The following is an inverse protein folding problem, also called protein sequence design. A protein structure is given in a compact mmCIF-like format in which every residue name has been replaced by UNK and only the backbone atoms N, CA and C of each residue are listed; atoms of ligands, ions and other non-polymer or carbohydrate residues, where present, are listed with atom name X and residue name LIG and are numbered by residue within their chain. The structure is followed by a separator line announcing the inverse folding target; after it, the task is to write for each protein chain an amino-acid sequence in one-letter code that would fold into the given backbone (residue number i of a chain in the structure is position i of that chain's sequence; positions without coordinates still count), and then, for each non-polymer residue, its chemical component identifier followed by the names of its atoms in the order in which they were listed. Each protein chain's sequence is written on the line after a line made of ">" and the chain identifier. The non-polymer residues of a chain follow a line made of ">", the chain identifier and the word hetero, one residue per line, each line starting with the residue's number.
data_IF_401770329120
#
_entry.id   IF_401770329120
#
_cell.length_a   1.000
_cell.length_b   1.000
_cell.length_c   1.000
_cell.angle_alpha   90.00
_cell.angle_beta   90.00
_cell.angle_gamma   90.00
#
_symmetry.space_group_name_H-M   'P 1'
#
loop_
_entity.id
_entity.type
_entity.pdbx_description
1 polymer ?
#
# COMPACT_ATOMS: atom_id res chain seq x y z
N UNK A 1 51.87 44.36 -15.31
CA UNK A 1 51.88 42.73 -15.83
C UNK A 1 50.05 42.53 -15.42
N UNK A 2 49.93 42.11 -15.86
CA UNK A 2 47.78 41.41 -15.26
C UNK A 2 48.16 40.05 -15.23
N UNK A 3 48.45 39.68 -14.15
CA UNK A 3 47.71 38.18 -14.12
C UNK A 3 46.72 37.82 -14.23
N UNK A 4 46.04 37.35 -15.36
CA UNK A 4 44.63 36.82 -15.43
C UNK A 4 44.59 35.89 -14.84
N UNK A 5 43.68 35.68 -13.98
CA UNK A 5 43.12 34.83 -12.99
C UNK A 5 42.23 34.56 -13.58
N UNK A 6 42.57 33.09 -14.03
CA UNK A 6 41.63 32.11 -15.20
C UNK A 6 40.50 31.48 -14.26
N UNK A 7 39.46 32.01 -14.88
CA UNK A 7 37.86 32.42 -14.72
C UNK A 7 37.21 30.91 -15.12
N UNK A 8 36.78 30.33 -14.29
CA UNK A 8 36.21 28.76 -14.17
C UNK A 8 34.93 29.21 -13.82
N UNK A 9 33.60 29.24 -15.45
CA UNK A 9 32.49 29.32 -15.32
C UNK A 9 32.00 27.90 -14.54
N UNK A 10 30.90 27.70 -14.32
CA UNK A 10 29.93 26.54 -13.42
C UNK A 10 28.97 26.83 -13.48
N UNK A 11 27.97 25.98 -14.97
CA UNK A 11 26.54 25.82 -14.55
C UNK A 11 26.06 25.33 -13.46
N UNK A 12 25.06 26.03 -13.22
CA UNK A 12 24.74 25.32 -12.05
C UNK A 12 23.25 25.33 -12.64
N UNK A 13 22.72 23.56 -12.56
CA UNK A 13 21.27 23.07 -12.92
C UNK A 13 20.49 22.64 -11.76
N UNK A 14 18.82 23.47 -11.75
CA UNK A 14 18.73 23.35 -10.16
C UNK A 14 17.01 22.84 -10.99
N UNK A 15 16.92 21.75 -9.78
CA UNK A 15 15.38 20.66 -9.60
C UNK A 15 14.65 21.66 -9.21
N UNK A 16 13.33 21.65 -9.57
CA UNK A 16 12.04 22.37 -8.83
C UNK A 16 11.63 20.97 -7.99
N UNK A 17 11.55 21.75 -6.32
CA UNK A 17 10.63 20.59 -5.69
C UNK A 17 9.94 21.84 -4.81
N UNK A 18 8.72 20.72 -4.69
CA UNK A 18 7.76 21.48 -3.61
C UNK A 18 8.01 22.59 -2.92
N UNK A 19 8.87 22.30 -2.10
CA UNK A 19 9.44 22.77 -1.22
C UNK A 19 10.51 24.33 -2.07
N UNK A 20 10.40 24.39 -2.83
CA UNK A 20 11.46 25.18 -3.84
C UNK A 20 12.37 24.78 -4.74
N UNK A 21 13.22 25.65 -5.63
CA UNK A 21 14.38 25.56 -6.58
C UNK A 21 15.33 24.37 -5.48
N UNK A 22 15.78 23.62 -5.94
CA UNK A 22 17.31 23.00 -5.00
C UNK A 22 18.06 21.93 -5.66
N UNK A 23 19.51 23.04 -5.78
CA UNK A 23 20.98 22.81 -6.70
C UNK A 23 20.71 20.94 -7.16
N UNK A 24 20.95 20.98 -8.40
CA UNK A 24 21.34 19.37 -8.60
C UNK A 24 22.30 18.61 -8.20
N UNK A 25 22.05 17.51 -7.81
CA UNK A 25 23.81 16.52 -7.25
C UNK A 25 24.66 16.49 -8.49
N UNK A 26 24.46 16.64 -9.81
CA UNK A 26 25.37 17.09 -10.62
C UNK A 26 25.96 18.35 -10.68
N UNK A 27 24.98 18.83 -10.46
CA UNK A 27 25.84 20.57 -10.16
C UNK A 27 26.94 20.84 -9.11
N UNK A 28 26.11 20.40 -8.17
CA UNK A 28 27.37 20.00 -6.72
C UNK A 28 28.54 19.54 -6.82
N UNK A 29 28.65 18.50 -7.92
CA UNK A 29 29.60 17.83 -8.16
C UNK A 29 30.51 18.32 -8.88
N UNK A 30 29.76 19.58 -9.86
CA UNK A 30 30.46 20.49 -10.66
C UNK A 30 31.20 21.36 -9.98
N UNK A 31 30.76 22.04 -8.98
CA UNK A 31 31.16 22.61 -7.60
C UNK A 31 32.25 22.54 -7.30
N UNK A 32 32.32 21.33 -6.61
CA UNK A 32 33.09 20.00 -5.97
C UNK A 32 34.30 20.38 -6.70
N UNK A 33 34.56 19.97 -8.39
CA UNK A 33 35.17 19.54 -8.86
C UNK A 33 36.26 20.81 -9.27
N UNK A 34 35.28 22.01 -9.88
CA UNK A 34 35.94 23.75 -10.05
C UNK A 34 36.61 24.01 -8.77
N UNK A 35 36.14 24.12 -7.19
CA UNK A 35 36.58 24.01 -6.24
C UNK A 35 37.88 23.76 -6.15
N UNK A 36 38.20 22.08 -6.55
CA UNK A 36 39.55 21.66 -6.41
C UNK A 36 40.51 22.20 -6.88
N UNK A 37 40.24 22.68 -8.47
CA UNK A 37 41.06 23.10 -9.43
C UNK A 37 41.53 24.07 -9.10
N UNK A 38 41.00 25.05 -8.25
CA UNK A 38 41.30 26.22 -7.92
C UNK A 38 42.38 26.48 -6.63
N UNK A 39 42.99 25.88 -6.12
CA UNK A 39 43.79 25.82 -4.57
C UNK A 39 44.47 25.14 -4.64
N UNK A 40 45.69 24.81 -5.42
CA UNK A 40 46.66 23.74 -5.85
C UNK A 40 47.25 23.96 -4.07
N UNK A 41 47.61 24.61 -3.28
CA UNK A 41 48.47 24.20 -2.44
C UNK A 41 47.82 23.73 -1.01
N UNK A 42 45.75 23.79 -0.88
CA UNK A 42 45.95 22.97 -0.20
C UNK A 42 44.77 21.66 -0.24
N UNK A 43 45.13 21.20 -1.91
CA UNK A 43 44.53 19.94 -2.49
C UNK A 43 44.83 19.27 -1.66
N UNK A 44 45.22 18.25 -0.98
CA UNK A 44 46.02 16.90 -0.44
C UNK A 44 44.28 17.09 0.82
N UNK A 45 44.13 17.72 1.38
CA UNK A 45 43.12 17.87 2.74
C UNK A 45 41.82 18.06 2.03
N UNK A 46 41.48 18.86 1.09
CA UNK A 46 40.56 19.15 0.51
C UNK A 46 40.05 18.18 -0.30
N UNK A 47 40.41 17.35 -0.95
CA UNK A 47 40.06 16.32 -1.72
C UNK A 47 40.07 15.40 -1.49
N UNK A 48 40.88 15.11 -0.43
CA UNK A 48 39.59 14.04 0.61
C UNK A 48 38.15 14.19 1.14
N UNK A 49 38.18 15.75 2.01
CA UNK A 49 37.16 16.19 2.12
C UNK A 49 36.04 15.96 1.44
N UNK A 50 36.36 15.97 0.10
CA UNK A 50 35.35 16.70 -0.85
C UNK A 50 34.99 15.10 -1.78
N UNK A 51 35.90 14.40 -1.74
CA UNK A 51 35.70 13.02 -2.38
C UNK A 51 34.81 12.14 -1.24
N UNK A 52 35.06 12.60 0.39
CA UNK A 52 34.54 11.97 1.13
C UNK A 52 32.62 12.10 1.00
N UNK A 53 32.50 13.65 0.96
CA UNK A 53 31.33 14.54 0.45
C UNK A 53 30.92 13.84 -0.35
N UNK A 54 31.32 13.68 -0.94
CA UNK A 54 30.34 13.32 -3.09
C UNK A 54 30.70 11.30 -2.82
N UNK A 55 31.29 10.93 -2.22
CA UNK A 55 31.11 9.58 -2.16
C UNK A 55 29.42 9.35 -0.76
N UNK A 56 29.43 10.12 0.36
CA UNK A 56 28.67 9.99 0.97
C UNK A 56 26.98 10.90 -0.03
N UNK A 57 27.25 11.07 -0.99
CA UNK A 57 25.85 12.00 -1.68
C UNK A 57 25.36 10.88 -2.63
N UNK A 58 26.11 10.38 -3.01
CA UNK A 58 26.03 9.06 -3.86
C UNK A 58 25.34 7.93 -3.25
N UNK A 59 25.64 7.61 -1.96
CA UNK A 59 25.15 6.88 -0.84
C UNK A 59 24.00 6.91 -0.59
N UNK A 60 24.15 8.54 -0.26
CA UNK A 60 22.40 9.29 0.23
C UNK A 60 21.67 8.54 -1.31
N UNK A 61 21.94 9.44 -2.62
CA UNK A 61 21.19 8.78 -3.97
C UNK A 61 20.69 7.63 -4.02
N UNK A 62 21.66 6.64 -3.71
CA UNK A 62 21.42 5.19 -3.62
C UNK A 62 20.58 4.41 -3.04
N UNK A 63 20.54 4.79 -1.52
CA UNK A 63 19.57 4.46 -0.60
C UNK A 63 18.03 5.21 -0.16
N UNK A 64 18.36 6.11 -1.21
CA UNK A 64 17.04 7.10 -1.75
C UNK A 64 16.07 6.35 -2.79
N UNK A 65 16.90 5.78 -3.78
CA UNK A 65 16.62 5.21 -4.96
C UNK A 65 16.12 3.83 -4.12
N UNK A 66 16.63 3.13 -3.27
CA UNK A 66 16.25 1.21 -2.95
C UNK A 66 15.10 1.70 -1.64
N UNK A 67 14.74 3.43 -0.95
CA UNK A 67 13.72 3.18 -0.47
C UNK A 67 12.70 3.63 -1.06
N UNK A 68 12.45 4.45 -2.72
CA UNK A 68 11.45 4.52 -3.21
C UNK A 68 11.00 3.26 -4.00
N UNK A 69 11.90 2.40 -4.24
CA UNK A 69 10.99 0.94 -4.51
C UNK A 69 10.64 0.13 -3.49
N UNK A 70 11.22 0.14 -2.31
CA UNK A 70 10.58 -0.28 -1.59
C UNK A 70 9.41 0.47 -0.80
N UNK A 71 9.37 1.44 -1.21
CA UNK A 71 7.69 2.46 -1.22
C UNK A 71 6.87 1.49 -1.67
N UNK A 72 7.58 1.42 -3.59
CA UNK A 72 6.28 1.29 -4.46
C UNK A 72 6.08 -0.39 -4.04
N UNK A 73 6.76 -0.86 -3.83
CA UNK A 73 6.58 -2.65 -3.99
C UNK A 73 5.74 -2.61 -2.43
N UNK A 74 6.20 -1.88 -1.19
CA UNK A 74 4.80 -1.89 -0.46
C UNK A 74 3.40 -1.49 -0.72
N UNK A 75 3.47 -0.42 -1.89
CA UNK A 75 1.89 0.07 -1.64
C UNK A 75 1.23 -0.57 -3.05
N UNK A 76 1.95 -1.77 -3.70
CA UNK A 76 1.43 -2.65 -4.96
C UNK A 76 0.98 -3.35 -3.67
N UNK A 77 1.82 -4.37 -2.77
CA UNK A 77 1.14 -5.59 -1.91
C UNK A 77 -0.03 -5.29 -0.86
N UNK A 78 0.05 -3.67 -0.16
CA UNK A 78 -0.70 -3.05 0.77
C UNK A 78 -2.12 -2.62 -0.20
N UNK A 79 -2.25 -2.58 -1.92
CA UNK A 79 -3.62 -2.39 -2.49
C UNK A 79 -4.05 -3.94 -2.95
N UNK A 80 -3.32 -4.70 -3.23
CA UNK A 80 -3.19 -6.00 -3.60
C UNK A 80 -3.95 -7.09 -2.23
N UNK A 81 -3.01 -6.53 -0.97
CA UNK A 81 -4.06 -7.01 0.14
C UNK A 81 -5.16 -6.78 0.47
N UNK A 82 -5.60 -5.34 0.22
CA UNK A 82 -7.07 -5.08 0.19
C UNK A 82 -7.75 -5.56 -0.46
N UNK A 83 -7.65 -5.66 -1.74
CA UNK A 83 -8.61 -6.33 -2.96
C UNK A 83 -9.03 -8.02 -2.56
N UNK A 84 -7.70 -8.44 -1.80
CA UNK A 84 -8.16 -9.82 -1.50
C UNK A 84 -9.03 -9.84 -0.44
N UNK A 85 -8.83 -8.97 0.47
CA UNK A 85 -9.77 -8.85 2.14
C UNK A 85 -11.22 -8.40 1.38
N UNK A 86 -11.62 -7.55 0.04
CA UNK A 86 -12.46 -6.88 0.06
C UNK A 86 -13.43 -8.13 -0.86
N UNK A 87 -12.72 -9.40 -1.59
CA UNK A 87 -12.84 -10.07 -2.42
C UNK A 87 -13.72 -11.44 -1.28
N UNK A 88 -13.04 -11.72 -0.18
CA UNK A 88 -13.20 -12.29 1.11
C UNK A 88 -14.36 -11.87 1.67
N UNK A 89 -14.49 -10.58 1.88
CA UNK A 89 -15.90 -9.62 2.62
C UNK A 89 -16.96 -9.97 1.34
N UNK A 90 -17.21 -10.15 0.21
CA UNK A 90 -18.08 -10.52 -0.75
C UNK A 90 -18.20 -12.15 -0.53
N UNK A 91 -17.61 -12.82 -0.64
CA UNK A 91 -17.72 -14.41 -0.14
C UNK A 91 -17.96 -14.34 0.74
N UNK A 92 -17.90 -13.95 2.06
CA UNK A 92 -18.44 -14.09 3.21
C UNK A 92 -20.26 -13.52 3.15
N UNK A 93 -19.76 -11.85 3.00
CA UNK A 93 -21.88 -11.71 2.03
C UNK A 93 -22.87 -12.74 1.88
N UNK A 94 -22.02 -13.63 0.72
CA UNK A 94 -22.77 -14.10 -0.42
C UNK A 94 -23.31 -15.37 0.21
N UNK A 95 -22.34 -16.01 1.23
CA UNK A 95 -22.23 -17.03 2.07
C UNK A 95 -23.66 -16.88 3.17
N UNK A 96 -23.45 -15.98 4.11
CA UNK A 96 -24.26 -15.25 4.63
C UNK A 96 -25.82 -15.26 4.17
N UNK A 97 -25.68 -15.07 3.24
CA UNK A 97 -27.21 -14.42 2.03
C UNK A 97 -27.95 -15.81 2.22
N UNK A 98 -26.91 -17.22 1.92
CA UNK A 98 -27.36 -18.41 1.59
C UNK A 98 -27.78 -18.96 2.52
N UNK A 99 -26.96 -18.57 3.81
CA UNK A 99 -27.39 -19.00 5.23
C UNK A 99 -28.70 -19.25 5.64
N UNK A 100 -28.70 -17.67 5.50
CA UNK A 100 -30.10 -17.03 5.57
C UNK A 100 -31.37 -17.59 5.31
N UNK A 101 -31.54 -17.60 3.90
CA UNK A 101 -32.29 -18.51 2.57
C UNK A 101 -32.68 -19.06 3.02
N UNK A 102 -31.27 -20.78 3.55
CA UNK A 102 -31.43 -21.70 3.97
C UNK A 102 -32.43 -22.23 5.28
N UNK A 103 -31.90 -21.28 6.03
CA UNK A 103 -32.95 -21.14 7.66
C UNK A 103 -34.57 -20.47 7.21
N UNK A 104 -34.88 -19.79 6.59
CA UNK A 104 -36.33 -19.13 6.13
C UNK A 104 -36.77 -20.26 5.43
N UNK A 105 -36.16 -21.08 4.53
CA UNK A 105 -36.64 -22.27 3.74
C UNK A 105 -37.30 -23.20 4.68
N UNK A 106 -35.81 -24.13 5.79
CA UNK A 106 -36.03 -24.75 7.30
C UNK A 106 -37.30 -24.23 7.87
N UNK A 107 -37.46 -23.00 8.53
CA UNK A 107 -38.29 -22.35 9.20
C UNK A 107 -39.57 -23.05 8.28
N UNK A 108 -40.24 -22.34 7.13
CA UNK A 108 -41.19 -22.77 6.47
C UNK A 108 -41.33 -24.28 6.09
N UNK A 109 -40.27 -25.34 6.42
CA UNK A 109 -40.60 -26.44 6.20
C UNK A 109 -41.30 -26.85 7.55
N UNK A 110 -40.67 -26.65 9.06
CA UNK A 110 -41.32 -27.10 10.15
C UNK A 110 -42.79 -26.38 10.62
N UNK A 111 -42.85 -24.95 10.34
CA UNK A 111 -44.00 -24.60 10.14
C UNK A 111 -45.13 -25.70 9.76
N UNK A 112 -44.84 -26.03 8.57
CA UNK A 112 -46.00 -27.21 7.30
C UNK A 112 -45.99 -28.10 8.34
N UNK A 113 -44.62 -28.82 9.34
CA UNK A 113 -44.82 -29.90 9.50
C UNK A 113 -45.66 -30.21 10.91
N UNK A 114 -45.72 -28.69 11.81
CA UNK A 114 -46.37 -28.72 12.91
C UNK A 114 -47.51 -28.57 12.74
N UNK A 115 -47.87 -27.96 11.96
CA UNK A 115 -49.51 -27.69 11.11
C UNK A 115 -50.27 -28.95 10.53
N UNK A 116 -49.29 -30.03 9.86
CA UNK A 116 -49.83 -31.39 9.58
C UNK A 116 -49.59 -32.28 10.98
N UNK A 117 -49.12 -32.26 11.96
CA UNK A 117 -48.95 -32.85 13.24
C UNK A 117 -50.50 -32.68 13.78
N UNK A 118 -50.76 -31.49 14.02
CA UNK A 118 -51.83 -30.65 14.38
C UNK A 118 -52.81 -31.41 14.14
N UNK A 119 -53.06 -30.94 12.54
CA UNK A 119 -54.65 -31.33 12.13
C UNK A 119 -54.24 -32.90 12.49
N UNK A 120 -53.32 -33.96 12.12
CA UNK A 120 -53.20 -35.12 12.25
C UNK A 120 -54.24 -35.99 13.67
N UNK A 121 -53.48 -34.99 14.29
CA UNK A 121 -53.49 -35.46 16.10
C UNK A 121 -55.29 -35.30 16.21
N UNK A 122 -55.76 -33.75 15.65
CA UNK A 122 -56.85 -33.34 15.66
C UNK A 122 -57.56 -34.36 15.34
N UNK A 123 -57.66 -34.69 14.25
CA UNK A 123 -58.66 -35.54 13.30
C UNK A 123 -58.29 -37.01 13.53
N UNK A 124 -57.53 -37.67 14.66
CA UNK A 124 -57.34 -38.47 15.22
C UNK A 124 -58.43 -38.78 16.48
N UNK A 125 -58.27 -37.86 16.96
CA UNK A 125 -59.14 -37.51 18.69
C UNK A 125 -60.89 -37.09 18.13
N UNK A 126 -60.95 -36.45 17.00
CA UNK A 126 -62.49 -36.31 16.13
C UNK A 126 -62.98 -37.98 16.01
N UNK A 127 -62.38 -38.35 15.78
CA UNK A 127 -62.81 -40.00 14.91
C UNK A 127 -62.76 -41.01 16.08
N UNK A 128 -62.10 -41.29 17.23
CA UNK A 128 -62.47 -41.26 18.64
C UNK A 128 -63.21 -41.54 19.45
N UNK A 129 -63.50 -40.28 19.34
CA UNK A 129 -64.91 -39.33 20.07
C UNK A 129 -66.08 -39.89 19.42
N UNK A 130 -65.95 -39.87 17.92
CA UNK A 130 -67.33 -40.37 16.84
C UNK A 130 -67.81 -41.85 17.34
N UNK A 131 -66.38 -43.11 17.36
CA UNK A 131 -66.21 -43.69 17.74
C UNK A 131 -67.30 -44.70 19.11
N UNK A 132 -66.96 -43.59 20.23
CA UNK A 132 -67.30 -43.72 21.67
C UNK A 132 -68.44 -43.69 21.47
N UNK A 133 -69.23 -42.74 20.75
CA UNK A 133 -70.68 -42.08 21.07
C UNK A 133 -71.37 -43.44 20.12
N UNK A 134 -71.28 -44.48 19.06
CA UNK A 134 -71.87 -45.38 18.96
C UNK A 134 -72.04 -46.56 19.72
#
# INVERSE_FOLDING_TARGET
>A
MSTDQEKISIDIEVIETPRGKVVSLESIKNIINALNLLNVELISSNDKINNEVLNEMINIERELKAIRKLLAENIITHEALKENIREMNDTLNSNLTSITKNFEKLTKVLEKFESNIEKKIISSLTKFIQSSKS
#
